data_IF_993528756539
#
_entry.id   IF_993528756539
#
_cell.length_a   1.000
_cell.length_b   1.000
_cell.length_c   1.000
_cell.angle_alpha   90.00
_cell.angle_beta   90.00
_cell.angle_gamma   90.00
#
_symmetry.space_group_name_H-M   'P 1'
#
loop_
_entity.id
_entity.type
_entity.pdbx_description
1 polymer ?
#
# COMPACT_ATOMS: atom_id res chain seq x y z
N UNK A 1 26.78 -9.79 28.39
CA UNK A 1 26.16 -11.21 28.39
C UNK A 1 24.98 -11.06 27.69
N UNK A 2 25.26 -11.32 26.36
CA UNK A 2 23.94 -11.61 25.39
C UNK A 2 23.91 -12.83 25.60
N UNK A 3 22.31 -13.27 25.77
CA UNK A 3 21.74 -14.66 26.10
C UNK A 3 21.67 -15.15 24.59
N UNK A 4 22.43 -16.04 23.91
CA UNK A 4 21.76 -16.53 22.77
C UNK A 4 20.87 -17.58 22.68
N UNK A 5 19.67 -17.20 22.58
CA UNK A 5 18.42 -18.21 22.36
C UNK A 5 19.00 -18.74 21.08
N UNK A 6 18.16 -20.09 20.81
CA UNK A 6 18.82 -21.43 20.35
C UNK A 6 19.04 -20.41 18.85
N UNK A 7 20.05 -20.61 18.39
CA UNK A 7 20.20 -21.16 16.91
C UNK A 7 19.04 -22.02 15.66
N UNK A 8 18.85 -23.00 16.31
CA UNK A 8 18.09 -24.19 15.90
C UNK A 8 16.44 -23.56 15.78
N UNK A 9 16.16 -22.42 16.06
CA UNK A 9 14.72 -21.59 15.60
C UNK A 9 15.23 -20.84 14.43
N UNK A 10 16.33 -20.43 13.87
CA UNK A 10 16.46 -19.71 12.90
C UNK A 10 16.02 -20.87 11.37
N UNK A 11 16.58 -21.90 11.58
CA UNK A 11 17.35 -22.88 10.53
C UNK A 11 15.55 -23.53 10.16
N UNK A 12 14.70 -23.59 10.81
CA UNK A 12 13.65 -24.17 10.88
C UNK A 12 12.26 -23.18 10.08
N UNK A 13 12.94 -23.22 8.43
CA UNK A 13 12.14 -22.66 7.45
C UNK A 13 10.51 -23.05 7.63
N UNK A 14 10.05 -24.21 8.01
CA UNK A 14 8.73 -24.60 8.25
C UNK A 14 8.17 -24.64 8.94
N UNK A 15 8.85 -23.70 10.25
CA UNK A 15 8.27 -23.40 11.45
C UNK A 15 7.92 -21.29 11.75
N UNK A 16 8.57 -20.81 10.49
CA UNK A 16 8.76 -19.16 10.82
C UNK A 16 7.13 -19.10 10.13
N UNK A 17 6.50 -18.62 10.30
CA UNK A 17 5.22 -18.00 9.90
C UNK A 17 5.60 -17.23 8.74
N UNK A 18 4.75 -17.37 7.36
CA UNK A 18 5.33 -16.70 6.18
C UNK A 18 5.14 -15.23 6.56
N UNK A 19 6.71 -14.13 6.28
CA UNK A 19 6.89 -13.08 6.76
C UNK A 19 5.67 -12.37 6.14
N UNK A 20 4.64 -12.98 5.17
CA UNK A 20 3.60 -12.11 4.56
C UNK A 20 2.16 -12.60 5.12
N UNK A 21 2.53 -13.18 6.58
CA UNK A 21 1.04 -13.45 6.88
C UNK A 21 0.41 -12.34 8.51
N UNK A 22 -0.75 -11.39 8.23
CA UNK A 22 -0.79 -11.30 9.87
C UNK A 22 -1.64 -11.65 10.67
N UNK A 23 -0.91 -11.51 11.41
CA UNK A 23 -1.28 -11.82 13.53
C UNK A 23 -2.77 -11.47 13.49
N UNK A 24 -3.55 -11.52 14.46
CA UNK A 24 -4.47 -11.43 14.91
C UNK A 24 -4.49 -9.35 15.32
N UNK A 25 -3.52 -8.86 15.99
CA UNK A 25 -3.38 -8.15 16.53
C UNK A 25 -2.99 -7.02 15.57
N UNK A 26 -2.30 -7.58 14.44
CA UNK A 26 -1.90 -6.74 13.06
C UNK A 26 -3.67 -6.23 12.49
N UNK A 27 -3.94 -7.54 12.38
CA UNK A 27 -5.12 -7.54 11.62
C UNK A 27 -6.24 -6.44 12.18
N UNK A 28 -6.26 -6.54 13.58
CA UNK A 28 -7.04 -5.57 14.26
C UNK A 28 -6.61 -4.07 13.94
N UNK A 29 -5.24 -3.49 13.91
CA UNK A 29 -4.64 -2.43 13.91
C UNK A 29 -4.96 -2.08 12.76
N UNK A 30 -5.02 -2.82 11.69
CA UNK A 30 -5.21 -2.53 10.29
C UNK A 30 -6.86 -2.08 9.87
N UNK A 31 -7.91 -2.84 11.17
CA UNK A 31 -9.35 -2.47 10.78
C UNK A 31 -9.28 -1.04 11.80
N UNK A 32 -8.81 -0.95 12.27
CA UNK A 32 -8.30 0.17 13.13
C UNK A 32 -8.48 1.13 12.16
N UNK A 33 -7.02 1.30 11.50
CA UNK A 33 -6.75 2.30 10.84
C UNK A 33 -7.67 2.51 9.77
N UNK A 34 -8.25 1.42 9.23
CA UNK A 34 -9.06 1.80 7.67
C UNK A 34 -10.42 2.27 8.37
N UNK A 35 -11.20 1.94 10.02
CA UNK A 35 -12.33 2.88 10.44
C UNK A 35 -11.86 4.01 10.54
N UNK A 36 -10.88 4.88 10.48
CA UNK A 36 -10.48 5.79 10.92
C UNK A 36 -9.38 6.91 9.54
N UNK A 37 -9.91 6.05 8.30
CA UNK A 37 -9.59 6.63 6.89
C UNK A 37 -10.92 7.18 6.42
N UNK A 38 -10.79 8.15 6.06
CA UNK A 38 -11.92 8.45 4.85
C UNK A 38 -10.58 8.83 3.40
N UNK A 39 -11.76 7.48 2.38
CA UNK A 39 -11.23 7.46 1.10
C UNK A 39 -11.12 8.44 0.62
N UNK A 40 -12.24 9.61 0.31
CA UNK A 40 -11.75 11.09 -0.53
C UNK A 40 -10.81 12.00 0.30
N UNK A 41 -10.61 11.82 1.42
CA UNK A 41 -9.47 12.47 1.86
C UNK A 41 -7.55 11.98 1.25
N UNK A 42 -7.85 10.46 1.97
CA UNK A 42 -6.60 10.35 1.81
C UNK A 42 -6.33 9.69 0.83
N UNK A 43 -6.97 9.45 -0.48
CA UNK A 43 -6.80 8.52 -1.31
C UNK A 43 -6.05 9.78 -2.52
N UNK A 44 -6.63 10.94 -3.09
CA UNK A 44 -6.28 12.31 -3.66
C UNK A 44 -4.98 12.84 -2.74
N UNK A 45 -4.81 12.80 -1.63
CA UNK A 45 -3.61 13.30 -0.89
C UNK A 45 -1.89 12.16 -1.33
N UNK A 46 -2.59 11.03 -1.26
CA UNK A 46 -1.76 9.81 -1.10
C UNK A 46 -1.50 9.75 -2.83
N UNK A 47 -1.96 9.85 -4.06
CA UNK A 47 -1.84 9.84 -5.28
C UNK A 47 -1.14 11.15 -5.74
N UNK A 48 -1.30 12.45 -5.17
CA UNK A 48 -1.12 13.51 -5.93
C UNK A 48 0.55 13.53 -4.92
N UNK A 49 0.65 13.05 -3.76
CA UNK A 49 1.97 12.81 -3.08
C UNK A 49 3.14 11.98 -4.30
N UNK A 50 2.62 11.28 -4.49
CA UNK A 50 3.15 10.32 -5.65
C UNK A 50 3.85 10.52 -6.62
N UNK A 51 2.88 11.45 -7.44
CA UNK A 51 2.97 12.36 -8.93
C UNK A 51 4.21 13.23 -8.52
N UNK A 52 3.99 14.13 -7.53
CA UNK A 52 5.15 14.72 -7.37
C UNK A 52 6.38 14.67 -6.69
N UNK A 53 6.57 13.49 -5.66
CA UNK A 53 7.81 13.06 -5.19
C UNK A 53 8.43 12.34 -6.18
N UNK A 54 7.67 11.44 -6.74
CA UNK A 54 8.05 10.35 -8.26
C UNK A 54 7.92 10.94 -9.39
N UNK A 55 7.94 12.04 -9.78
CA UNK A 55 7.29 12.25 -11.47
C UNK A 55 7.74 11.64 -12.45
N UNK A 56 8.55 10.47 -12.62
CA UNK A 56 8.37 9.66 -13.24
C UNK A 56 7.15 8.70 -13.36
N UNK A 57 5.82 8.80 -12.68
CA UNK A 57 4.83 8.10 -12.27
C UNK A 57 3.68 8.72 -13.00
N UNK A 58 3.82 9.73 -13.83
CA UNK A 58 3.05 10.70 -14.09
C UNK A 58 2.66 10.12 -15.62
N UNK A 59 3.79 9.17 -16.22
CA UNK A 59 3.62 8.71 -17.18
C UNK A 59 2.65 7.51 -17.53
N UNK A 60 1.79 7.12 -16.50
CA UNK A 60 0.96 6.38 -16.24
C UNK A 60 -0.12 6.38 -16.13
N UNK A 61 -0.37 8.17 -16.47
CA UNK A 61 -1.27 9.06 -16.53
C UNK A 61 -1.72 10.24 -17.52
N UNK A 62 -1.17 9.54 -18.45
CA UNK A 62 -1.41 10.56 -19.89
C UNK A 62 -2.54 10.96 -20.05
N UNK A 63 -3.77 10.48 -19.89
CA UNK A 63 -5.09 10.95 -19.64
C UNK A 63 -5.74 11.61 -18.75
N UNK A 64 -4.67 12.20 -17.70
CA UNK A 64 -5.41 12.98 -16.47
C UNK A 64 -5.33 14.40 -16.77
N UNK A 65 -4.83 14.93 -17.87
CA UNK A 65 -4.19 16.47 -18.25
C UNK A 65 -3.48 16.77 -17.73
N UNK A 66 -3.10 18.30 -17.31
CA UNK A 66 -2.35 18.95 -16.35
C UNK A 66 -1.63 18.12 -15.71
N UNK A 67 -0.58 17.98 -15.20
CA UNK A 67 0.34 17.00 -13.97
C UNK A 67 1.56 18.26 -13.82
N UNK A 68 1.63 19.00 -15.04
CA UNK A 68 3.00 19.91 -15.04
C UNK A 68 3.89 20.43 -13.62
N UNK A 69 2.82 20.78 -12.48
CA UNK A 69 3.39 21.48 -11.50
C UNK A 69 2.33 20.64 -10.00
N UNK A 70 2.65 20.79 -8.86
CA UNK A 70 2.52 20.25 -7.66
C UNK A 70 0.87 20.70 -7.32
N UNK A 71 0.73 22.49 -8.04
CA UNK A 71 -0.43 23.06 -7.74
C UNK A 71 -1.52 22.28 -8.85
N UNK A 72 -1.58 21.93 -10.13
CA UNK A 72 -1.80 21.31 -11.07
C UNK A 72 -2.17 19.91 -10.98
N UNK A 73 -1.01 19.18 -10.16
CA UNK A 73 -1.58 17.86 -9.40
C UNK A 73 -2.78 17.91 -8.54
N UNK A 74 -2.48 18.83 -7.18
CA UNK A 74 -3.03 18.47 -6.38
C UNK A 74 -4.68 19.06 -6.64
N UNK A 75 -4.75 20.21 -7.57
CA UNK A 75 -6.55 20.95 -7.64
C UNK A 75 -6.90 19.76 -9.00
N UNK A 76 -5.98 18.42 -9.59
CA UNK A 76 -6.33 17.56 -10.74
C UNK A 76 -7.62 16.81 -10.07
N UNK A 77 -9.18 16.74 -10.77
CA UNK A 77 -10.07 15.49 -10.77
C UNK A 77 -9.57 14.27 -11.14
N UNK A 78 -9.58 14.10 -12.15
CA UNK A 78 -8.87 12.77 -12.49
C UNK A 78 -7.80 11.60 -11.59
N UNK A 79 -6.63 12.91 -10.85
CA UNK A 79 -5.77 12.34 -9.99
C UNK A 79 -6.87 12.34 -8.71
N UNK A 80 -7.62 13.03 -7.99
CA UNK A 80 -8.60 13.23 -6.81
C UNK A 80 -9.35 11.42 -7.02
N UNK A 81 -10.12 11.55 -8.22
CA UNK A 81 -10.71 10.35 -8.32
C UNK A 81 -10.36 9.23 -8.75
N UNK A 82 -9.12 9.01 -9.12
CA UNK A 82 -8.26 7.45 -9.03
C UNK A 82 -7.26 7.54 -7.56
N UNK A 83 -7.35 8.45 -7.19
CA UNK A 83 -6.70 8.50 -5.45
C UNK A 83 -7.96 7.49 -4.61
N UNK A 84 -8.71 8.09 -5.14
CA UNK A 84 -10.15 7.37 -4.24
C UNK A 84 -10.20 6.17 -4.94
N UNK A 85 -10.00 5.22 -5.90
CA UNK A 85 -10.29 4.16 -6.86
C UNK A 85 -8.96 3.28 -6.29
N UNK A 86 -7.75 3.34 -5.84
CA UNK A 86 -6.76 3.22 -5.32
C UNK A 86 -7.14 2.79 -3.65
N UNK A 87 -7.48 3.92 -3.23
CA UNK A 87 -7.75 3.48 -1.27
C UNK A 87 -9.03 2.64 -1.20
N UNK A 88 -10.57 2.74 -2.37
CA UNK A 88 -10.91 1.62 -2.02
C UNK A 88 -10.21 0.67 -2.38
N UNK A 89 -9.23 0.49 -3.44
CA UNK A 89 -9.09 -1.00 -4.04
C UNK A 89 -8.41 -1.68 -2.78
N UNK A 90 -7.61 -1.11 -1.97
CA UNK A 90 -7.22 -1.23 -0.60
C UNK A 90 -8.06 -2.01 0.52
N UNK A 91 -9.20 -1.40 0.58
CA UNK A 91 -10.08 -1.95 1.63
C UNK A 91 -10.65 -2.69 0.81
N UNK A 92 -10.24 -3.59 -0.22
CA UNK A 92 -10.63 -5.22 -0.43
C UNK A 92 -9.87 -6.04 -0.25
N UNK A 93 -8.36 -5.76 0.26
CA UNK A 93 -7.01 -6.43 1.26
C UNK A 93 -7.56 -6.40 2.56
N UNK A 94 -8.11 -5.11 3.16
CA UNK A 94 -8.76 -5.26 4.73
C UNK A 94 -9.79 -6.05 4.66
N UNK A 95 -10.45 -6.19 3.97
CA UNK A 95 -12.04 -7.11 3.98
C UNK A 95 -11.38 -8.79 3.68
N UNK A 96 -10.39 -9.19 3.18
CA UNK A 96 -9.80 -10.70 2.53
C UNK A 96 -8.62 -10.67 3.26
N UNK A 97 -8.04 -10.33 4.59
CA UNK A 97 -6.63 -10.44 5.09
C UNK A 97 -6.22 -12.03 4.90
N UNK A 98 -7.24 -13.30 4.82
CA UNK A 98 -7.14 -13.96 5.09
C UNK A 98 -6.49 -14.77 3.25
N UNK A 99 -6.76 -13.99 2.11
CA UNK A 99 -6.30 -14.37 1.39
C UNK A 99 -5.96 -12.87 -0.21
N UNK A 100 -5.30 -12.11 0.57
CA UNK A 100 -4.95 -10.95 -0.35
C UNK A 100 -4.02 -11.02 -1.52
N UNK A 101 -3.96 -12.40 -1.78
CA UNK A 101 -3.27 -12.85 -2.76
C UNK A 101 -4.12 -12.98 -4.21
N UNK A 102 -5.16 -14.03 -3.76
CA UNK A 102 -6.29 -14.18 -4.26
C UNK A 102 -7.04 -12.97 -4.58
N UNK A 103 -7.30 -12.06 -3.64
CA UNK A 103 -8.33 -10.72 -4.01
C UNK A 103 -7.26 -9.58 -4.80
N UNK A 104 -6.11 -10.07 -5.16
CA UNK A 104 -5.61 -9.07 -6.24
C UNK A 104 -5.13 -9.52 -7.53
N UNK A 105 -5.22 -10.76 -7.26
CA UNK A 105 -4.82 -11.58 -8.63
C UNK A 105 -5.10 -10.87 -10.25
N UNK A 106 -6.56 -10.77 -10.27
CA UNK A 106 -6.89 -9.83 -11.33
C UNK A 106 -6.45 -8.55 -11.42
N UNK A 107 -6.69 -7.92 -10.34
CA UNK A 107 -5.81 -6.15 -10.48
C UNK A 107 -4.29 -6.53 -10.81
N UNK A 108 -3.31 -7.76 -10.50
CA UNK A 108 -2.11 -7.56 -10.82
C UNK A 108 -1.88 -7.68 -12.20
N UNK A 109 -2.51 -8.60 -12.99
CA UNK A 109 -2.77 -8.59 -14.85
C UNK A 109 -3.23 -7.77 -15.05
N UNK A 110 -4.07 -6.78 -14.11
CA UNK A 110 -4.53 -5.64 -15.46
C UNK A 110 -3.35 -4.46 -15.08
N UNK A 111 -2.66 -4.71 -14.09
CA UNK A 111 -1.59 -3.60 -13.66
C UNK A 111 -0.35 -3.96 -14.57
N UNK A 112 0.10 -5.37 -15.11
CA UNK A 112 1.35 -5.80 -15.80
C UNK A 112 0.51 -6.01 -17.38
N UNK A 113 -0.27 -6.31 -17.87
CA UNK A 113 -0.92 -6.50 -19.26
C UNK A 113 -1.36 -5.46 -20.28
N UNK A 114 -2.13 -4.50 -19.05
CA UNK A 114 -3.13 -3.29 -19.99
C UNK A 114 -2.30 -1.87 -19.78
N UNK A 115 -1.80 -1.72 -18.15
CA UNK A 115 -1.36 -0.69 -17.93
C UNK A 115 -0.31 -0.45 -18.16
N UNK A 116 0.88 -1.93 -18.04
CA UNK A 116 2.05 -1.63 -18.29
C UNK A 116 2.59 -0.73 -16.63
N UNK A 117 2.66 -0.92 -16.00
CA UNK A 117 2.94 -0.55 -14.61
C UNK A 117 3.79 -0.79 -14.13
N UNK A 118 5.33 -0.08 -14.21
CA UNK A 118 6.06 -0.98 -13.79
C UNK A 118 6.13 -1.22 -11.81
N UNK A 119 6.44 -2.66 -12.08
CA UNK A 119 5.83 -2.85 -10.54
C UNK A 119 6.49 -2.13 -8.93
N UNK A 120 7.75 -1.87 -9.13
CA UNK A 120 8.71 -1.12 -8.11
C UNK A 120 7.82 0.33 -7.78
N UNK A 121 6.52 0.70 -8.62
CA UNK A 121 5.97 1.98 -8.42
C UNK A 121 4.60 1.77 -7.32
N UNK A 122 4.31 0.70 -7.22
CA UNK A 122 3.43 0.22 -5.68
C UNK A 122 4.34 -0.13 -4.67
N UNK A 123 5.67 0.03 -4.44
CA UNK A 123 6.41 0.07 -3.43
C UNK A 123 6.49 1.75 -3.09
N UNK A 124 6.44 2.73 -4.13
CA UNK A 124 6.37 4.08 -3.97
C UNK A 124 5.11 4.67 -3.81
N UNK A 125 3.96 3.84 -3.94
CA UNK A 125 2.78 4.39 -3.67
C UNK A 125 2.38 3.69 -2.03
N UNK A 126 2.72 2.85 -1.87
CA UNK A 126 2.60 2.26 -0.60
C UNK A 126 3.10 3.36 0.74
N UNK A 127 4.34 3.89 0.38
CA UNK A 127 4.91 5.01 1.39
C UNK A 127 4.48 6.07 1.31
N UNK A 128 3.74 6.60 -0.09
CA UNK A 128 3.01 8.00 0.45
C UNK A 128 1.81 7.57 1.24
N UNK A 129 1.16 6.56 0.95
CA UNK A 129 0.19 6.07 1.78
C UNK A 129 0.36 6.33 3.19
N UNK A 130 1.18 5.67 3.71
CA UNK A 130 2.15 6.26 5.51
C UNK A 130 2.20 6.91 5.43
N UNK A 131 2.72 7.95 4.74
CA UNK A 131 3.13 9.47 5.32
C UNK A 131 1.58 9.81 5.52
N UNK A 132 0.36 9.70 4.29
CA UNK A 132 -0.26 10.38 4.65
C UNK A 132 -1.11 9.71 5.46
N UNK A 133 -1.48 8.82 5.39
CA UNK A 133 -1.66 7.97 7.16
C UNK A 133 -1.44 8.45 8.19
N UNK A 134 -0.07 8.44 8.56
CA UNK A 134 1.10 8.56 9.44
C UNK A 134 0.67 10.24 10.06
N UNK A 135 0.23 11.17 9.27
CA UNK A 135 -0.27 12.53 9.19
C UNK A 135 -1.68 12.75 9.78
N UNK A 136 -2.12 11.68 8.97
CA UNK A 136 -3.46 12.03 9.93
C UNK A 136 -4.19 11.60 11.08
N UNK A 137 -3.08 9.93 11.89
CA UNK A 137 -3.45 9.55 12.82
C UNK A 137 -2.53 10.27 14.11
N UNK A 138 -1.42 11.33 13.78
CA UNK A 138 -0.72 11.79 14.68
C UNK A 138 -0.09 10.78 15.48
N UNK A 139 -0.66 11.27 16.86
CA UNK A 139 -0.03 10.54 17.84
C UNK A 139 -0.65 9.07 17.97
N UNK A 140 -1.62 8.91 17.46
CA UNK A 140 -2.04 7.39 17.33
C UNK A 140 -1.17 6.18 16.33
N UNK A 141 -0.40 7.19 15.21
CA UNK A 141 0.40 6.25 14.40
C UNK A 141 1.63 5.98 15.55
N UNK A 142 1.14 5.19 16.20
CA UNK A 142 2.80 4.31 17.02
C UNK A 142 3.46 3.84 16.21
N UNK A 143 4.68 3.41 17.23
CA UNK A 143 5.71 1.94 16.12
C UNK A 143 5.01 1.16 15.78
N UNK A 144 3.92 0.51 16.56
CA UNK A 144 3.34 -0.85 16.27
C UNK A 144 2.25 -1.06 15.41
N UNK A 145 1.43 0.53 15.39
CA UNK A 145 0.87 0.79 14.36
C UNK A 145 1.42 0.60 12.64
N UNK A 146 2.59 1.66 12.71
CA UNK A 146 3.19 1.80 11.60
C UNK A 146 3.76 -0.10 11.41
N UNK A 147 4.48 -0.46 11.98
CA UNK A 147 5.25 -1.79 12.01
C UNK A 147 3.28 -2.76 10.76
N UNK A 148 2.57 -2.92 11.94
CA UNK A 148 1.54 -3.65 10.87
C UNK A 148 0.78 -2.69 9.84
N UNK A 149 1.02 -1.65 9.74
CA UNK A 149 0.53 -1.04 8.32
C UNK A 149 1.55 -1.00 7.23
N UNK A 150 3.23 -1.45 7.82
CA UNK A 150 3.72 -1.27 6.56
C UNK A 150 3.97 -2.78 6.42
N UNK A 151 3.68 -3.97 7.15
CA UNK A 151 3.49 -5.61 6.86
C UNK A 151 2.11 -5.41 5.82
N UNK A 152 1.34 -5.29 6.46
CA UNK A 152 -0.07 -4.89 5.59
C UNK A 152 0.08 -4.57 3.76
N UNK A 153 0.84 -3.62 3.84
CA UNK A 153 1.18 -3.10 2.78
C UNK A 153 2.18 -3.73 1.66
N UNK A 154 3.42 -4.04 2.23
CA UNK A 154 3.95 -4.97 1.92
C UNK A 154 3.00 -6.72 1.17
N UNK A 155 2.53 -6.94 2.03
CA UNK A 155 1.67 -7.95 1.32
C UNK A 155 1.40 -7.15 0.50
N UNK A 156 0.47 -6.67 0.62
CA UNK A 156 -0.49 -6.24 -0.91
C UNK A 156 0.59 -5.67 -2.43
N UNK A 157 1.50 -4.99 -2.13
CA UNK A 157 2.79 -5.17 -2.81
C UNK A 157 3.25 -6.09 -3.52
N UNK A 158 3.49 -6.96 -2.84
CA UNK A 158 3.55 -8.58 -3.16
C UNK A 158 2.45 -9.38 -4.00
N UNK A 159 1.38 -8.96 -3.76
CA UNK A 159 0.25 -9.28 -4.37
C UNK A 159 0.12 -8.87 -5.63
N UNK A 160 0.61 -7.36 -5.69
CA UNK A 160 -0.11 -6.84 -6.93
C UNK A 160 1.16 -7.28 -8.15
N UNK A 161 2.29 -7.23 -7.53
CA UNK A 161 3.77 -7.69 -7.89
C UNK A 161 3.98 -9.21 -8.98
N UNK A 162 2.43 -10.03 -8.38
CA UNK A 162 2.66 -11.43 -8.64
C UNK A 162 2.43 -11.44 -10.20
N UNK A 163 1.63 -11.45 -11.04
CA UNK A 163 1.49 -11.40 -12.39
C UNK A 163 2.10 -10.73 -13.10
N UNK A 164 3.62 -10.22 -12.89
CA UNK A 164 4.06 -9.65 -13.79
C UNK A 164 5.19 -10.79 -14.55
N UNK A 165 5.30 -11.01 -15.61
CA UNK A 165 5.90 -12.02 -16.79
C UNK A 165 6.99 -11.29 -17.51
#
# INVERSE_FOLDING_TARGET
>A
MFYLEDEETWLNTSKLKPIHTLNSQERAIITSIYSHVDCDDIGPKALSRCLIVYPWTQRHFGGFGNLYNAEAIMGNANVAAHGIKVLHGLDRGVKNMDDIKGTYAELSILHSEKLHVDPDNFKLLSDCITIVVAAKLGNAFTPETQAAFQKFLAVVVSALGKQYH
#
